data_IF_840426720336
#
_entry.id   IF_840426720336
#
_cell.length_a   1.000
_cell.length_b   1.000
_cell.length_c   1.000
_cell.angle_alpha   90.00
_cell.angle_beta   90.00
_cell.angle_gamma   90.00
#
_symmetry.space_group_name_H-M   'P 1'
#
loop_
_entity.id
_entity.type
_entity.pdbx_description
1 polymer ?
#
# COMPACT_ATOMS: atom_id res chain seq x y z
N UNK A 1 1.52 16.87 -9.72
CA UNK A 1 2.97 16.36 -9.74
C UNK A 1 2.83 15.20 -10.72
N UNK A 2 3.81 14.67 -11.32
CA UNK A 2 4.00 12.92 -11.52
C UNK A 2 4.02 12.40 -9.97
N UNK A 3 4.88 12.82 -9.11
CA UNK A 3 4.87 12.19 -7.62
C UNK A 3 3.37 11.74 -7.18
N UNK A 4 2.75 12.88 -7.25
CA UNK A 4 1.53 13.26 -6.53
C UNK A 4 0.49 11.89 -7.25
N UNK A 5 0.70 12.24 -8.80
CA UNK A 5 -0.13 11.21 -9.02
C UNK A 5 -0.19 9.67 -8.68
N UNK A 6 1.25 9.17 -8.88
CA UNK A 6 1.69 8.31 -8.23
C UNK A 6 1.30 7.66 -6.49
N UNK A 7 1.42 8.58 -5.99
CA UNK A 7 0.99 8.44 -4.55
C UNK A 7 -0.27 8.46 -4.29
N UNK A 8 -0.86 9.84 -4.67
CA UNK A 8 -2.34 9.65 -4.33
C UNK A 8 -3.80 8.99 -4.56
N UNK A 9 -2.96 9.05 -6.24
CA UNK A 9 -3.86 8.66 -7.27
C UNK A 9 -3.85 6.92 -7.39
N UNK A 10 -2.62 6.40 -7.41
CA UNK A 10 -2.03 4.99 -7.47
C UNK A 10 -1.61 4.52 -6.44
N UNK A 11 -1.29 5.08 -5.06
CA UNK A 11 -1.12 4.53 -4.24
C UNK A 11 0.30 3.83 -4.18
N UNK A 12 1.14 4.20 -5.10
CA UNK A 12 2.33 3.99 -5.29
C UNK A 12 3.49 4.43 -4.62
N UNK A 13 3.68 4.19 -3.51
CA UNK A 13 4.77 4.53 -2.15
C UNK A 13 6.11 3.82 -2.65
N UNK A 14 7.06 3.39 -3.28
CA UNK A 14 7.37 2.34 -3.99
C UNK A 14 9.12 2.81 -3.44
N UNK A 15 9.36 3.58 -3.55
CA UNK A 15 10.95 4.47 -3.84
C UNK A 15 11.73 3.62 -2.82
N UNK A 16 11.77 3.01 -1.77
CA UNK A 16 12.52 2.22 -1.21
C UNK A 16 13.10 0.80 -1.13
N UNK A 17 11.45 0.62 -1.55
CA UNK A 17 11.08 -1.21 -1.76
C UNK A 17 11.35 -1.44 -3.11
N UNK A 18 11.39 -1.01 -4.28
CA UNK A 18 12.08 -1.71 -5.23
C UNK A 18 13.34 -1.26 -5.97
N UNK A 19 13.78 -1.69 -6.29
CA UNK A 19 14.96 -1.79 -6.89
C UNK A 19 15.43 -0.48 -7.76
N UNK A 20 16.27 0.05 -8.21
CA UNK A 20 16.31 1.30 -8.60
C UNK A 20 16.11 1.21 -10.26
N UNK A 21 16.27 0.39 -10.97
CA UNK A 21 15.90 -0.10 -12.48
C UNK A 21 14.50 -0.18 -12.83
N UNK A 22 13.76 -0.72 -11.87
CA UNK A 22 12.40 -1.10 -11.87
C UNK A 22 11.82 0.35 -11.23
N UNK A 23 12.08 1.34 -10.46
CA UNK A 23 11.70 2.60 -10.20
C UNK A 23 11.45 3.01 -11.72
N UNK A 24 12.94 3.30 -12.62
CA UNK A 24 13.07 4.06 -13.55
C UNK A 24 11.55 3.70 -14.71
N UNK A 25 11.25 2.73 -14.65
CA UNK A 25 10.49 1.65 -15.26
C UNK A 25 8.80 1.98 -15.63
N UNK A 26 8.80 2.03 -14.04
CA UNK A 26 7.25 2.65 -13.16
C UNK A 26 7.45 4.17 -13.07
N UNK A 27 8.49 4.99 -13.31
CA UNK A 27 8.55 6.27 -13.51
C UNK A 27 8.25 6.55 -15.12
N UNK A 28 8.99 5.68 -15.74
CA UNK A 28 8.98 6.47 -17.12
C UNK A 28 7.66 5.85 -18.05
N UNK A 29 6.48 4.92 -17.05
CA UNK A 29 5.82 4.11 -17.94
C UNK A 29 4.42 5.46 -18.34
N UNK A 30 3.95 5.49 -19.41
CA UNK A 30 2.86 6.13 -19.81
C UNK A 30 1.33 6.77 -18.76
N UNK A 31 1.02 5.40 -18.60
CA UNK A 31 -0.51 4.73 -17.71
C UNK A 31 -0.12 4.43 -16.50
N UNK A 32 -1.47 4.36 -15.84
CA UNK A 32 -1.31 3.87 -14.60
C UNK A 32 -1.49 2.27 -14.84
N UNK A 33 -1.94 1.35 -16.26
CA UNK A 33 -2.61 0.29 -16.24
C UNK A 33 -0.51 -0.06 -16.94
N UNK A 34 -0.10 0.51 -17.63
CA UNK A 34 1.76 -0.06 -17.88
C UNK A 34 2.23 -0.27 -16.33
N UNK A 35 2.58 0.77 -15.74
CA UNK A 35 2.85 0.56 -14.35
C UNK A 35 2.22 -0.24 -13.38
N UNK A 36 1.30 -0.90 -13.54
CA UNK A 36 0.18 -1.98 -12.70
C UNK A 36 0.90 -3.47 -13.59
N UNK A 37 1.08 -3.66 -14.73
CA UNK A 37 1.71 -4.13 -15.73
C UNK A 37 2.95 -4.21 -15.25
N UNK A 38 3.77 -3.83 -15.49
CA UNK A 38 5.05 -3.56 -15.05
C UNK A 38 5.10 -4.41 -13.55
N UNK A 39 4.73 -3.72 -12.34
CA UNK A 39 4.82 -4.43 -11.25
C UNK A 39 4.57 -5.82 -11.15
N UNK A 40 3.48 -6.34 -12.23
CA UNK A 40 2.49 -7.87 -12.18
C UNK A 40 3.94 -8.62 -12.37
N UNK A 41 4.55 -8.50 -13.69
CA UNK A 41 5.62 -8.95 -14.54
C UNK A 41 6.80 -9.18 -13.37
N UNK A 42 7.19 -8.11 -12.29
CA UNK A 42 8.08 -8.46 -12.00
C UNK A 42 8.13 -9.11 -10.21
N UNK A 43 6.58 -9.15 -10.39
CA UNK A 43 6.27 -9.55 -9.01
C UNK A 43 7.59 -10.08 -7.88
N UNK A 44 7.94 -11.37 -8.07
CA UNK A 44 8.65 -12.21 -7.86
C UNK A 44 9.89 -11.24 -7.48
N UNK A 45 10.54 -10.68 -8.11
CA UNK A 45 12.01 -9.62 -8.02
C UNK A 45 11.53 -8.73 -6.63
N UNK A 46 10.40 -8.35 -6.40
CA UNK A 46 9.87 -7.29 -5.69
C UNK A 46 9.52 -7.92 -3.99
N UNK A 47 9.08 -9.10 -4.30
CA UNK A 47 8.77 -9.90 -3.22
C UNK A 47 10.06 -10.39 -2.99
N UNK A 48 11.04 -10.65 -3.41
CA UNK A 48 12.47 -11.23 -3.08
C UNK A 48 13.17 -10.04 -2.30
N UNK A 49 13.28 -9.15 -3.03
CA UNK A 49 14.28 -7.98 -2.59
C UNK A 49 13.42 -7.48 -0.99
N UNK A 50 11.50 -7.34 -1.17
CA UNK A 50 11.11 -6.95 0.37
C UNK A 50 11.66 -8.00 1.66
N UNK A 51 11.61 -9.18 1.06
CA UNK A 51 12.38 -9.93 1.62
C UNK A 51 13.72 -9.68 2.50
N UNK A 52 14.39 -9.16 1.36
CA UNK A 52 16.07 -8.99 2.17
C UNK A 52 16.05 -8.06 2.83
N UNK A 53 15.58 -6.52 2.69
CA UNK A 53 15.18 -5.59 3.36
C UNK A 53 14.25 -6.05 4.60
N UNK A 54 13.85 -6.82 5.07
CA UNK A 54 12.84 -7.17 6.02
C UNK A 54 14.05 -8.18 7.14
N UNK A 55 14.63 -9.33 6.42
CA UNK A 55 15.63 -9.61 7.17
C UNK A 55 17.23 -8.73 7.40
N UNK A 56 17.22 -7.47 7.23
CA UNK A 56 17.77 -6.51 7.53
C UNK A 56 17.10 -5.81 8.51
N UNK A 57 15.62 -6.15 8.96
CA UNK A 57 15.54 -5.45 10.30
C UNK A 57 15.99 -5.98 11.21
N UNK A 58 16.42 -5.58 12.24
CA UNK A 58 17.05 -5.83 13.29
C UNK A 58 16.24 -5.52 14.79
N UNK A 59 15.54 -4.49 14.64
CA UNK A 59 14.78 -3.44 15.76
C UNK A 59 13.61 -4.92 16.65
N UNK A 60 14.09 -5.19 18.09
CA UNK A 60 13.33 -5.67 18.60
C UNK A 60 11.73 -5.26 18.86
N UNK A 61 11.46 -3.87 18.37
CA UNK A 61 9.83 -3.80 18.64
C UNK A 61 9.33 -3.75 16.79
N UNK A 62 10.10 -4.15 16.07
CA UNK A 62 9.56 -4.40 15.02
C UNK A 62 9.56 -6.18 14.49
N UNK A 63 10.12 -6.98 15.43
CA UNK A 63 9.83 -8.35 15.37
C UNK A 63 8.61 -9.04 14.83
N UNK A 64 7.69 -8.69 15.57
CA UNK A 64 6.21 -9.27 15.44
C UNK A 64 5.46 -8.81 14.17
N UNK A 65 5.70 -7.65 13.88
CA UNK A 65 5.37 -7.11 12.51
C UNK A 65 6.21 -7.84 11.13
N UNK A 66 7.77 -8.21 11.27
CA UNK A 66 8.65 -8.39 10.70
C UNK A 66 8.45 -9.92 10.28
N UNK A 67 7.52 -10.56 11.44
CA UNK A 67 6.88 -12.13 11.05
C UNK A 67 5.50 -12.08 10.14
N UNK A 68 5.35 -11.20 10.70
CA UNK A 68 3.85 -10.98 9.77
C UNK A 68 4.14 -10.71 8.01
N UNK A 69 4.80 -10.11 8.18
CA UNK A 69 5.32 -9.41 6.63
C UNK A 69 6.22 -10.30 6.21
N UNK A 70 6.61 -11.44 6.69
CA UNK A 70 7.56 -12.36 5.77
C UNK A 70 6.22 -13.67 5.61
N UNK A 71 4.99 -13.82 6.55
CA UNK A 71 3.88 -14.50 6.24
C UNK A 71 3.09 -14.20 4.81
N UNK A 72 3.21 -13.13 4.61
CA UNK A 72 2.35 -12.41 3.38
C UNK A 72 3.34 -11.88 2.03
N UNK A 73 4.62 -12.68 2.34
CA UNK A 73 5.61 -12.85 1.49
C UNK A 73 5.41 -14.58 1.29
N UNK A 74 5.38 -15.11 1.73
CA UNK A 74 4.76 -16.34 1.62
C UNK A 74 3.70 -16.99 1.13
N UNK A 75 2.45 -16.45 1.35
CA UNK A 75 1.17 -16.51 1.06
C UNK A 75 1.13 -15.98 -0.51
N UNK A 76 2.09 -14.42 -0.56
CA UNK A 76 2.27 -14.52 -2.10
C UNK A 76 3.20 -15.33 -3.14
N UNK A 77 3.86 -16.40 -2.41
CA UNK A 77 5.02 -17.12 -3.18
C UNK A 77 3.67 -18.28 -3.57
N UNK A 78 2.47 -18.50 -2.40
CA UNK A 78 2.10 -19.98 -2.68
C UNK A 78 1.02 -19.44 -3.34
N UNK A 79 0.84 -18.14 -3.85
CA UNK A 79 -0.79 -18.15 -4.59
C UNK A 79 -1.71 -17.63 -3.98
N UNK A 80 -1.76 -17.82 -2.49
CA UNK A 80 -2.64 -17.67 -1.47
C UNK A 80 -2.92 -15.71 -1.69
N UNK A 81 -3.34 -15.37 -2.75
CA UNK A 81 -3.32 -13.49 -2.83
C UNK A 81 -4.40 -12.75 -1.95
N UNK A 82 -5.48 -13.63 -1.85
CA UNK A 82 -6.82 -12.73 -0.97
C UNK A 82 -6.14 -12.96 0.51
N UNK A 83 -5.30 -14.01 1.40
CA UNK A 83 -4.63 -14.23 2.73
C UNK A 83 -3.84 -13.07 2.78
N UNK A 84 -2.37 -12.85 1.69
CA UNK A 84 -1.77 -12.03 1.49
C UNK A 84 -2.02 -10.41 1.86
N UNK A 85 -3.26 -10.45 0.68
CA UNK A 85 -4.09 -9.33 0.88
C UNK A 85 -4.27 -8.24 2.36
N UNK A 86 -5.16 -9.67 2.34
CA UNK A 86 -5.91 -9.32 3.66
C UNK A 86 -4.55 -9.27 4.80
N UNK A 87 -3.96 -10.16 4.94
CA UNK A 87 -2.92 -9.92 6.54
C UNK A 87 -2.15 -8.70 6.06
N UNK A 88 -1.73 -8.19 5.08
CA UNK A 88 -0.88 -6.98 5.07
C UNK A 88 -1.71 -5.61 5.32
N UNK A 89 -2.76 -5.51 4.58
CA UNK A 89 -3.81 -4.73 5.22
C UNK A 89 -4.10 -4.30 6.62
N UNK A 90 -4.59 -5.67 7.76
CA UNK A 90 -4.33 -5.62 8.61
C UNK A 90 -3.38 -5.33 9.15
N UNK A 91 -2.38 -5.37 9.04
CA UNK A 91 -0.44 -5.34 9.17
C UNK A 91 -0.66 -3.73 9.37
N UNK A 92 -0.71 -3.41 8.00
CA UNK A 92 -0.53 -1.36 7.70
C UNK A 92 -1.34 -0.75 8.64
N UNK A 93 -2.78 -0.94 8.87
CA UNK A 93 -3.60 -0.64 9.68
C UNK A 93 -3.10 -0.41 11.54
N UNK A 94 -2.58 -1.53 11.70
CA UNK A 94 -2.15 -2.06 13.09
C UNK A 94 -0.93 -1.09 13.31
N UNK A 95 0.01 -0.91 12.18
CA UNK A 95 1.43 0.46 12.17
C UNK A 95 0.22 1.71 12.62
N UNK A 96 -0.35 1.49 11.81
CA UNK A 96 -0.58 2.97 11.42
C UNK A 96 -1.43 3.35 13.08
N UNK A 97 -1.86 2.62 13.68
CA UNK A 97 -2.49 2.94 15.09
C UNK A 97 -1.59 3.00 15.69
N UNK A 98 -0.73 2.14 15.99
CA UNK A 98 0.47 2.11 17.45
C UNK A 98 1.51 3.28 16.79
N UNK A 99 1.66 3.58 15.71
CA UNK A 99 2.59 4.67 15.56
C UNK A 99 2.03 6.31 15.73
N UNK A 100 0.74 5.84 15.35
CA UNK A 100 0.20 7.52 15.46
C UNK A 100 -0.72 7.40 16.65
N UNK A 101 -0.09 7.82 17.51
CA UNK A 101 -0.62 8.24 19.32
C UNK A 101 -1.34 9.81 18.66
N UNK A 102 -1.29 10.16 17.55
CA UNK A 102 -2.28 11.63 17.77
C UNK A 102 -3.22 11.24 17.00
N UNK A 103 -4.38 10.98 17.54
CA UNK A 103 -5.71 10.51 16.85
C UNK A 103 -6.27 11.56 15.47
N UNK A 104 -5.53 12.91 15.22
CA UNK A 104 -5.74 13.78 14.56
C UNK A 104 -4.87 13.31 12.91
N UNK A 105 -4.08 12.99 13.28
CA UNK A 105 -2.82 12.15 12.39
C UNK A 105 -4.01 11.43 11.61
N UNK A 106 -4.22 10.18 12.21
CA UNK A 106 -4.99 8.66 11.96
C UNK A 106 -5.95 9.37 11.11
N UNK A 107 -6.90 10.11 11.52
CA UNK A 107 -8.10 10.46 10.88
C UNK A 107 -8.04 11.82 9.59
N UNK A 108 -6.66 12.16 9.87
CA UNK A 108 -6.13 12.54 8.40
C UNK A 108 -6.47 11.69 7.06
N UNK A 109 -5.58 10.85 7.72
CA UNK A 109 -5.26 9.02 6.98
C UNK A 109 -6.16 8.10 6.11
N UNK A 110 -7.51 8.25 7.36
CA UNK A 110 -8.82 7.27 7.17
C UNK A 110 -9.83 8.03 7.22
N UNK A 111 -10.31 9.25 7.33
CA UNK A 111 -11.64 9.28 7.31
C UNK A 111 -11.65 10.55 5.73
N UNK A 112 -10.53 10.30 4.87
CA UNK A 112 -10.89 11.48 3.42
C UNK A 112 -12.20 11.18 2.91
N UNK A 113 -13.24 11.54 3.06
CA UNK A 113 -13.98 11.99 1.78
C UNK A 113 -13.17 12.14 0.35
N UNK A 114 -13.31 11.82 -0.84
CA UNK A 114 -13.01 12.60 -1.45
C UNK A 114 -13.03 13.73 -2.02
N UNK A 115 -13.17 14.31 -1.59
CA UNK A 115 -13.17 15.96 -1.77
C UNK A 115 -11.97 16.55 -1.96
N UNK A 116 -12.17 17.59 -3.07
CA UNK A 116 -10.44 18.08 -2.87
C UNK A 116 -9.91 19.14 -2.25
N UNK A 117 -10.50 19.49 -1.57
CA UNK A 117 -10.42 20.12 -0.16
C UNK A 117 -9.71 19.46 1.04
N UNK A 118 -10.03 17.79 0.84
CA UNK A 118 -9.43 17.10 1.99
C UNK A 118 -8.23 15.91 1.49
N UNK A 119 -7.55 16.33 0.44
CA UNK A 119 -6.73 15.85 -0.33
C UNK A 119 -5.44 15.74 0.61
N UNK A 120 -4.68 14.80 0.37
CA UNK A 120 -3.69 14.77 2.01
C UNK A 120 -2.51 15.47 0.91
N UNK A 121 -1.70 16.39 1.76
CA UNK A 121 -0.98 17.30 1.56
C UNK A 121 0.59 17.08 1.62
N UNK A 122 0.95 16.12 0.43
CA UNK A 122 2.47 15.31 1.09
C UNK A 122 3.49 16.93 1.49
N UNK A 123 3.30 18.01 0.95
CA UNK A 123 3.89 19.04 1.20
C UNK A 123 3.76 19.46 2.26
N UNK A 124 2.98 19.25 3.15
CA UNK A 124 2.83 19.65 5.12
C UNK A 124 3.66 18.87 5.76
N UNK A 125 3.74 17.63 5.28
CA UNK A 125 4.83 16.93 6.01
C UNK A 125 5.88 17.29 6.08
N UNK A 126 6.47 17.74 7.76
CA UNK A 126 8.20 17.40 7.95
C UNK A 126 9.40 16.88 7.15
N UNK A 127 8.91 15.77 7.06
CA UNK A 127 9.74 14.72 6.31
C UNK A 127 9.26 14.53 5.17
N UNK A 128 10.19 14.45 4.05
CA UNK A 128 9.37 14.24 2.56
C UNK A 128 9.59 13.14 2.58
N UNK A 129 10.19 12.05 3.55
CA UNK A 129 10.01 10.53 3.50
C UNK A 129 8.33 10.19 3.82
N UNK A 130 8.28 10.62 5.24
CA UNK A 130 6.90 10.76 5.82
C UNK A 130 5.25 10.99 4.90
N UNK A 131 5.69 12.31 4.12
CA UNK A 131 4.96 12.60 3.25
C UNK A 131 4.37 11.68 1.86
N UNK A 132 5.68 11.21 1.56
CA UNK A 132 5.62 9.68 0.11
C UNK A 132 4.99 8.82 0.99
N UNK A 133 5.57 8.13 1.89
CA UNK A 133 4.76 7.12 2.70
C UNK A 133 3.45 7.05 2.73
N UNK A 134 3.12 8.18 3.59
CA UNK A 134 1.30 8.11 3.63
C UNK A 134 0.89 8.75 2.75
N UNK A 135 1.57 9.52 1.68
CA UNK A 135 0.55 9.89 -0.05
C UNK A 135 0.42 9.09 -0.65
N UNK A 136 1.22 7.56 -0.65
CA UNK A 136 0.84 6.06 -1.06
C UNK A 136 -0.25 5.05 -0.40
N UNK A 137 -0.18 5.69 0.98
CA UNK A 137 -1.37 5.14 2.06
C UNK A 137 -2.56 5.57 1.83
N UNK A 138 -2.32 6.73 1.91
CA UNK A 138 -3.93 7.73 1.25
C UNK A 138 -5.36 7.14 0.80
N UNK A 139 -4.75 6.30 -0.34
CA UNK A 139 -5.83 5.97 -1.30
C UNK A 139 -6.34 4.67 -1.12
N UNK A 140 -5.70 3.66 -0.30
CA UNK A 140 -6.06 2.62 0.25
C UNK A 140 -6.97 3.07 0.98
N UNK A 141 -7.50 3.96 2.11
CA UNK A 141 -7.69 4.45 3.48
C UNK A 141 -9.08 5.20 2.83
N UNK A 142 -9.58 5.28 1.58
CA UNK A 142 -10.62 6.64 1.38
C UNK A 142 -12.24 5.41 1.53
N UNK A 143 -12.84 5.94 2.21
CA UNK A 143 -14.37 5.45 2.50
C UNK A 143 -14.66 4.96 1.29
N UNK A 144 -15.31 3.57 1.66
CA UNK A 144 -15.88 2.56 0.23
C UNK A 144 -17.27 1.97 1.36
N UNK A 145 -18.77 2.42 1.00
CA UNK A 145 -19.50 1.70 1.92
C UNK A 145 -19.97 0.30 1.16
N UNK A 146 -19.69 -0.36 2.09
CA UNK A 146 -19.98 -2.19 1.23
C UNK A 146 -21.56 -2.23 1.30
N UNK A 147 -22.60 -1.24 2.23
CA UNK A 147 -23.99 -1.83 2.31
C UNK A 147 -24.88 -0.69 1.24
N UNK A 148 -23.83 0.36 0.51
CA UNK A 148 -24.11 1.77 -0.06
C UNK A 148 -24.32 0.87 -1.80
N UNK A 149 -24.67 2.02 -2.39
CA UNK A 149 -24.35 1.93 -3.71
C UNK A 149 -23.09 2.21 -4.19
N UNK A 150 -21.76 2.11 -3.41
CA UNK A 150 -20.41 2.07 -4.10
C UNK A 150 -20.01 1.08 -4.98
N UNK A 151 -19.33 1.55 -6.04
CA UNK A 151 -18.88 0.42 -6.99
C UNK A 151 -17.57 -0.16 -5.88
N UNK A 152 -17.10 -1.55 -5.88
CA UNK A 152 -16.26 -2.33 -4.85
C UNK A 152 -14.62 -1.11 -6.30
N UNK A 153 -14.10 -0.87 -5.64
CA UNK A 153 -13.25 -0.09 -6.12
C UNK A 153 -11.43 -1.37 -6.76
N UNK A 154 -11.50 -0.72 -7.72
CA UNK A 154 -10.43 -1.74 -8.34
C UNK A 154 -8.70 -1.39 -7.87
N UNK A 155 -8.82 -0.81 -6.93
CA UNK A 155 -7.33 -0.49 -6.36
C UNK A 155 -7.37 -0.96 -4.82
N UNK A 156 -6.13 -0.85 -4.38
CA UNK A 156 -6.08 -1.42 -3.26
C UNK A 156 -7.13 -0.58 -2.18
N UNK A 157 -7.63 -1.21 -1.45
CA UNK A 157 -8.90 -0.71 -0.45
C UNK A 157 -8.48 -1.38 0.93
N UNK A 158 -8.65 -0.70 1.62
CA UNK A 158 -8.76 -0.99 3.25
C UNK A 158 -10.07 -1.64 3.67
N UNK A 159 -11.35 -0.52 3.30
CA UNK A 159 -12.60 -0.65 3.68
C UNK A 159 -13.08 -1.61 2.36
N UNK A 160 -12.91 -2.09 1.59
CA UNK A 160 -13.19 -3.08 0.45
C UNK A 160 -12.62 -3.96 0.89
N UNK A 161 -11.12 -4.50 1.32
CA UNK A 161 -10.68 -5.93 1.33
C UNK A 161 -11.16 -6.45 3.27
N UNK A 162 -11.50 -5.18 4.15
CA UNK A 162 -12.39 -5.88 5.26
C UNK A 162 -14.15 -6.32 5.23
N UNK A 163 -14.54 -5.34 3.67
CA UNK A 163 -15.98 -5.71 3.96
C UNK A 163 -16.85 -6.32 2.59
N UNK A 164 -15.96 -6.30 1.76
CA UNK A 164 -16.12 -6.82 0.58
C UNK A 164 -15.49 -7.74 -0.41
N UNK A 165 -15.57 -8.82 -0.29
CA UNK A 165 -14.87 -10.34 -0.84
C UNK A 165 -15.03 -10.30 -2.36
N UNK A 166 -14.42 -9.61 -3.13
CA UNK A 166 -14.45 -9.77 -4.47
C UNK A 166 -12.79 -9.66 -5.12
N UNK A 167 -13.45 -10.55 -6.55
CA UNK A 167 -12.19 -10.79 -7.19
C UNK A 167 -11.68 -9.44 -7.84
N UNK A 168 -12.27 -8.55 -7.92
CA UNK A 168 -11.96 -7.40 -8.42
C UNK A 168 -11.04 -6.25 -7.22
N UNK A 169 -11.24 -6.77 -6.18
CA UNK A 169 -10.92 -6.31 -5.05
C UNK A 169 -9.11 -7.03 -4.72
N UNK A 170 -9.32 -8.48 -4.64
CA UNK A 170 -8.38 -9.20 -4.19
C UNK A 170 -7.36 -9.80 -5.41
N UNK A 171 -6.89 -8.66 -5.53
CA UNK A 171 -6.00 -8.85 -7.02
C UNK A 171 -4.68 -8.63 -7.06
N UNK A 172 -4.08 -10.10 -7.72
CA UNK A 172 -2.91 -9.92 -7.33
C UNK A 172 -1.71 -9.04 -7.35
N UNK A 173 -1.85 -8.39 -8.57
CA UNK A 173 -1.12 -6.97 -7.82
C UNK A 173 -1.76 -5.78 -6.74
N UNK A 174 -2.97 -6.15 -6.34
CA UNK A 174 -2.99 -5.18 -5.03
C UNK A 174 -2.42 -5.84 -3.94
N UNK A 175 -2.41 -7.09 -3.97
CA UNK A 175 -1.52 -7.73 -2.56
C UNK A 175 -0.31 -7.39 -2.73
N UNK A 176 0.85 -7.50 -3.83
CA UNK A 176 1.28 -7.13 -4.17
C UNK A 176 1.77 -5.67 -3.45
N UNK A 177 0.92 -4.23 -3.79
CA UNK A 177 1.17 -3.37 -3.72
C UNK A 177 0.46 -2.83 -2.13
N UNK A 178 -0.21 -3.95 -1.14
CA UNK A 178 0.02 -3.84 0.03
C UNK A 178 0.86 -4.65 0.81
N UNK A 179 1.21 -5.52 0.36
CA UNK A 179 3.15 -6.33 1.00
C UNK A 179 3.83 -4.84 0.55
N UNK A 180 4.37 -4.61 -0.41
CA UNK A 180 5.00 -3.39 -0.27
C UNK A 180 4.90 -2.29 0.47
N UNK A 181 3.25 -2.09 0.86
CA UNK A 181 3.43 -0.98 1.81
C UNK A 181 3.45 -1.73 3.50
N UNK A 182 3.49 -2.75 3.83
CA UNK A 182 4.00 -3.46 4.82
C UNK A 182 5.24 -3.59 5.46
N UNK A 183 6.09 -3.32 3.95
CA UNK A 183 7.63 -3.60 4.65
C UNK A 183 8.15 -2.13 4.87
#
# INVERSE_FOLDING_TARGET
>A
SLLEGLLLDEGLALLWVVKPELRVQIFSAQSKFARLHILSDHQESIVDHCCELLEDIDQPDLAEWREFAVEVASALRSGYTAAAQALAVNLIDTMLIENFTYRGKRKKMSHGTPSHSTRFNIDAEKEIEQGIVYGGLWGMFLQFNSGGEDAIPHQLSRHATAHAVSKQQYRRVNSLIAFVHAV
#
